data_IF_573906845215
#
_entry.id   IF_573906845215
#
_cell.length_a   1.000
_cell.length_b   1.000
_cell.length_c   1.000
_cell.angle_alpha   90.00
_cell.angle_beta   90.00
_cell.angle_gamma   90.00
#
_symmetry.space_group_name_H-M   'P 1'
#
loop_
_entity.id
_entity.type
_entity.pdbx_description
1 polymer ?
#
# COMPACT_ATOMS: atom_id res chain seq x y z
N UNK A 1 27.29 -48.52 -17.01
CA UNK A 1 27.77 -46.50 -16.46
C UNK A 1 26.57 -46.31 -16.35
N UNK A 2 26.82 -46.21 -14.81
CA UNK A 2 25.58 -45.71 -14.38
C UNK A 2 25.76 -44.45 -14.07
N UNK A 3 24.83 -43.73 -14.62
CA UNK A 3 24.54 -41.94 -14.55
C UNK A 3 23.61 -41.99 -13.14
N UNK A 4 24.46 -41.71 -12.21
CA UNK A 4 23.97 -41.67 -11.13
C UNK A 4 23.00 -39.60 -11.18
N UNK A 5 21.73 -39.83 -11.16
CA UNK A 5 20.88 -38.23 -11.43
C UNK A 5 21.63 -37.58 -9.98
N UNK A 6 22.48 -36.47 -9.58
CA UNK A 6 22.40 -36.05 -8.42
C UNK A 6 21.30 -34.74 -8.41
N UNK A 7 20.33 -35.20 -7.26
CA UNK A 7 19.28 -34.28 -7.11
C UNK A 7 19.78 -32.74 -6.93
N UNK A 8 18.89 -31.52 -7.73
CA UNK A 8 19.09 -30.59 -7.90
C UNK A 8 19.23 -29.89 -6.24
N UNK A 9 20.07 -29.45 -5.63
CA UNK A 9 20.38 -29.15 -4.71
C UNK A 9 19.21 -27.43 -5.12
N UNK A 10 17.93 -27.67 -4.35
CA UNK A 10 17.09 -26.22 -4.39
C UNK A 10 17.90 -25.17 -3.42
N UNK A 11 18.63 -24.34 -4.16
CA UNK A 11 19.63 -23.51 -3.06
C UNK A 11 18.18 -22.48 -2.06
N UNK A 12 18.99 -22.90 -0.98
CA UNK A 12 17.37 -22.41 0.03
C UNK A 12 18.44 -20.97 0.53
N UNK A 13 19.17 -20.38 -0.59
CA UNK A 13 19.42 -18.75 -0.76
C UNK A 13 18.47 -17.74 -1.19
N UNK A 14 17.77 -16.74 -0.19
CA UNK A 14 16.88 -15.63 -0.97
C UNK A 14 18.01 -14.79 -1.64
N UNK A 15 18.05 -15.55 -3.32
CA UNK A 15 19.07 -14.21 -3.82
C UNK A 15 18.87 -12.97 -3.99
N UNK A 16 17.68 -13.15 -4.17
CA UNK A 16 16.87 -11.59 -4.25
C UNK A 16 15.34 -11.15 -3.61
N UNK A 17 15.37 -10.58 -2.44
CA UNK A 17 14.40 -10.10 -1.68
C UNK A 17 13.12 -9.31 -2.20
N UNK A 18 13.56 -8.78 -3.63
CA UNK A 18 12.81 -7.75 -4.27
C UNK A 18 11.87 -8.66 -5.30
N UNK A 19 12.24 -10.60 -5.56
CA UNK A 19 11.60 -10.95 -6.23
C UNK A 19 10.76 -12.47 -5.64
N UNK A 20 9.80 -12.41 -6.08
CA UNK A 20 8.97 -13.85 -5.72
C UNK A 20 8.18 -14.06 -6.77
N UNK A 21 8.24 -15.65 -6.44
CA UNK A 21 7.78 -16.43 -7.70
C UNK A 21 6.23 -17.25 -6.73
N UNK A 22 5.03 -16.75 -7.52
CA UNK A 22 4.22 -17.48 -7.01
C UNK A 22 3.59 -18.83 -6.98
N UNK A 23 3.04 -19.60 -6.56
CA UNK A 23 2.21 -21.04 -6.90
C UNK A 23 1.03 -21.01 -7.93
N UNK A 24 0.15 -20.13 -8.02
CA UNK A 24 -0.90 -19.98 -8.95
C UNK A 24 -0.69 -18.99 -9.63
N UNK A 25 -0.04 -17.53 -9.23
CA UNK A 25 0.00 -16.67 -10.43
C UNK A 25 -1.29 -15.93 -10.31
N UNK A 26 -1.34 -14.81 -10.69
CA UNK A 26 -2.17 -13.71 -11.49
C UNK A 26 -2.81 -13.85 -12.34
N UNK A 27 -4.27 -14.63 -12.63
CA UNK A 27 -4.61 -14.62 -14.14
C UNK A 27 -4.82 -13.43 -14.80
N UNK A 28 -4.93 -13.34 -16.15
CA UNK A 28 -5.21 -12.41 -17.17
C UNK A 28 -5.68 -13.19 -18.10
N UNK A 29 -6.69 -12.33 -19.40
CA UNK A 29 -6.74 -12.93 -20.53
C UNK A 29 -6.23 -12.03 -21.53
N UNK A 30 -5.44 -12.79 -22.33
CA UNK A 30 -4.58 -12.02 -23.41
C UNK A 30 -5.21 -12.90 -24.94
N UNK A 31 -5.42 -12.38 -25.80
CA UNK A 31 -6.16 -12.55 -26.69
C UNK A 31 -7.15 -13.80 -26.86
N UNK A 32 -7.85 -13.68 -26.21
CA UNK A 32 -8.81 -15.61 -25.91
C UNK A 32 -8.28 -16.30 -25.49
N UNK A 33 -6.67 -16.06 -24.34
CA UNK A 33 -6.54 -17.52 -23.38
C UNK A 33 -5.80 -16.78 -22.03
N UNK A 34 -6.38 -17.34 -21.35
CA UNK A 34 -6.02 -16.71 -20.17
C UNK A 34 -4.39 -17.01 -20.28
N UNK A 35 -3.29 -16.36 -19.38
CA UNK A 35 -1.81 -16.52 -19.08
C UNK A 35 -1.73 -16.37 -17.33
N UNK A 36 -0.84 -16.56 -16.78
CA UNK A 36 -0.43 -16.44 -15.41
C UNK A 36 0.52 -16.10 -15.33
N UNK A 37 0.68 -15.18 -14.91
CA UNK A 37 1.76 -13.78 -14.14
C UNK A 37 2.39 -14.35 -13.20
N UNK A 38 3.31 -15.14 -12.88
CA UNK A 38 4.03 -16.22 -11.54
C UNK A 38 5.04 -15.14 -11.03
N UNK A 39 5.65 -14.30 -12.03
CA UNK A 39 7.07 -13.65 -11.46
C UNK A 39 6.34 -12.03 -10.84
N UNK A 40 6.82 -12.11 -9.59
CA UNK A 40 6.68 -10.53 -8.92
C UNK A 40 7.67 -9.94 -8.65
N UNK A 41 7.56 -8.69 -9.53
CA UNK A 41 9.04 -7.78 -8.84
C UNK A 41 8.09 -6.88 -7.56
N UNK A 42 9.06 -6.32 -6.68
CA UNK A 42 8.92 -5.84 -5.89
C UNK A 42 9.56 -4.77 -5.64
N UNK A 43 9.28 -3.69 -5.12
CA UNK A 43 10.04 -2.41 -4.47
C UNK A 43 9.72 -1.70 -3.03
N UNK A 44 10.27 -0.69 -2.54
CA UNK A 44 10.37 -0.15 -1.61
C UNK A 44 8.95 0.93 -1.96
N UNK A 45 7.97 1.08 -0.74
CA UNK A 45 7.12 2.18 -1.00
C UNK A 45 7.65 3.58 -0.11
N UNK A 46 6.77 4.19 -0.86
CA UNK A 46 7.30 5.55 -0.45
C UNK A 46 6.26 6.34 0.40
N UNK A 47 6.07 7.36 1.37
CA UNK A 47 4.89 8.10 1.30
C UNK A 47 3.78 8.08 0.36
N UNK A 48 4.23 8.45 -0.82
CA UNK A 48 3.44 8.76 -1.96
C UNK A 48 2.58 7.39 -1.80
N UNK A 49 3.34 6.60 -2.31
CA UNK A 49 2.72 5.12 -2.11
C UNK A 49 1.50 5.35 -0.69
N UNK A 50 1.93 5.47 0.23
CA UNK A 50 1.10 5.26 1.42
C UNK A 50 -0.43 5.66 1.46
N UNK A 51 -0.43 7.49 0.60
CA UNK A 51 -1.29 8.42 0.32
C UNK A 51 -2.16 7.97 -1.16
N UNK A 52 -1.70 7.33 -1.67
CA UNK A 52 -2.49 6.47 -2.71
C UNK A 52 -2.83 5.17 -2.05
N UNK A 53 -2.63 4.33 -0.69
CA UNK A 53 -3.30 3.40 -0.27
C UNK A 53 -4.79 3.71 0.58
N UNK A 54 -4.25 4.93 1.13
CA UNK A 54 -5.26 5.43 1.82
C UNK A 54 -6.67 5.72 1.43
N UNK A 55 -6.17 6.71 0.04
CA UNK A 55 -7.21 6.54 -0.79
C UNK A 55 -8.05 5.61 -1.30
N UNK A 56 -7.43 4.61 -2.03
CA UNK A 56 -8.16 3.31 -2.23
C UNK A 56 -8.87 2.78 -1.10
N UNK A 57 -8.35 2.62 0.05
CA UNK A 57 -9.02 2.41 1.18
C UNK A 57 -10.07 3.06 2.41
N UNK A 58 -10.31 4.62 1.48
CA UNK A 58 -11.67 5.45 2.01
C UNK A 58 -12.86 4.70 1.46
N UNK A 59 -13.42 4.89 2.73
CA UNK A 59 -14.67 4.03 2.53
C UNK A 59 -15.77 5.41 3.31
N UNK A 60 -17.21 5.86 2.85
CA UNK A 60 -17.76 6.73 3.10
C UNK A 60 -18.73 5.94 4.46
N UNK A 61 -19.24 6.72 5.02
CA UNK A 61 -19.70 5.85 6.55
C UNK A 61 -20.76 6.83 7.12
N UNK A 62 -21.72 6.62 7.53
CA UNK A 62 -23.00 7.40 8.29
C UNK A 62 -22.31 6.87 9.87
N UNK A 63 -21.75 8.24 10.75
CA UNK A 63 -21.57 8.39 11.82
C UNK A 63 -22.47 9.06 12.41
N UNK A 64 -23.32 9.10 13.19
CA UNK A 64 -24.24 10.00 14.24
C UNK A 64 -24.82 10.48 12.93
N UNK A 65 -25.46 10.08 12.09
CA UNK A 65 -26.31 10.84 10.97
C UNK A 65 -25.56 11.52 9.88
N UNK A 66 -24.05 11.43 10.00
CA UNK A 66 -23.48 12.71 9.13
C UNK A 66 -22.41 11.74 8.46
N UNK A 67 -22.31 11.63 7.23
CA UNK A 67 -21.49 11.15 6.43
C UNK A 67 -20.03 11.52 6.63
N UNK A 68 -19.15 10.64 6.90
CA UNK A 68 -17.83 10.62 7.55
C UNK A 68 -16.77 9.53 6.09
N UNK A 69 -15.81 10.21 5.71
CA UNK A 69 -14.81 9.39 5.15
C UNK A 69 -14.06 8.74 5.99
N UNK A 70 -14.05 6.98 6.28
CA UNK A 70 -12.84 6.22 7.30
C UNK A 70 -12.01 5.80 6.37
N UNK A 71 -10.91 5.19 6.72
CA UNK A 71 -10.03 4.67 5.88
C UNK A 71 -10.36 3.16 6.53
N UNK A 72 -10.48 2.00 5.97
CA UNK A 72 -10.31 0.38 6.32
C UNK A 72 -8.99 0.01 6.30
N UNK A 73 -8.89 -0.66 7.65
CA UNK A 73 -7.41 -0.89 7.97
C UNK A 73 -7.06 -2.23 7.39
N UNK A 74 -8.41 -3.09 7.09
CA UNK A 74 -8.27 -4.07 5.76
C UNK A 74 -7.76 -3.71 4.25
N UNK A 75 -8.49 -2.74 3.85
CA UNK A 75 -8.42 -2.29 2.36
C UNK A 75 -6.86 -1.61 2.52
N UNK A 76 -6.75 -0.70 3.15
CA UNK A 76 -5.65 -0.05 3.60
C UNK A 76 -3.88 -1.24 2.98
N UNK A 77 -4.37 -2.74 4.05
CA UNK A 77 -3.41 -3.52 4.28
C UNK A 77 -2.98 -4.11 2.67
N UNK A 78 -4.41 -3.89 2.28
CA UNK A 78 -4.56 -4.30 1.10
C UNK A 78 -4.14 -4.21 0.17
N UNK A 79 -3.72 -2.34 -0.34
CA UNK A 79 -3.81 -1.68 -1.38
C UNK A 79 -2.17 -1.27 -0.85
N UNK A 80 -1.67 -1.45 0.10
CA UNK A 80 0.11 -1.17 0.60
C UNK A 80 0.83 -2.02 0.16
N UNK A 81 -0.30 -3.62 0.40
CA UNK A 81 0.67 -4.89 -0.17
C UNK A 81 0.90 -4.85 -1.77
N UNK A 82 -0.54 -4.37 -2.42
CA UNK A 82 -0.42 -4.07 -4.20
C UNK A 82 0.69 -2.91 -4.39
N UNK A 83 1.07 -1.95 -3.41
CA UNK A 83 2.08 -0.41 -3.66
C UNK A 83 3.30 -1.53 -3.72
N UNK A 84 3.71 -2.38 -3.07
CA UNK A 84 4.90 -2.97 -3.07
C UNK A 84 5.68 -3.85 -4.37
N UNK A 85 4.32 -4.21 -4.87
CA UNK A 85 4.54 -4.60 -6.54
C UNK A 85 5.11 -3.57 -7.42
N UNK A 86 5.95 -3.58 -8.05
CA UNK A 86 6.41 -2.81 -8.87
C UNK A 86 5.76 -3.21 -10.84
N UNK A 87 5.59 -4.73 -10.90
CA UNK A 87 5.42 -5.83 -12.05
C UNK A 87 4.76 -6.78 -11.95
N UNK A 88 3.88 -7.50 -12.58
CA UNK A 88 4.02 -9.01 -12.76
C UNK A 88 5.03 -9.15 -14.14
N UNK A 89 4.74 -10.22 -13.95
CA UNK A 89 5.43 -11.00 -15.32
C UNK A 89 5.19 -12.24 -15.45
N UNK A 90 5.40 -12.78 -16.92
CA UNK A 90 4.82 -14.18 -17.62
C UNK A 90 5.21 -14.05 -18.39
N UNK A 91 6.66 -15.09 -19.02
CA UNK A 91 7.25 -15.08 -20.43
C UNK A 91 7.74 -14.15 -21.02
N UNK A 92 8.24 -13.45 -20.24
CA UNK A 92 8.71 -11.84 -20.70
C UNK A 92 7.70 -10.67 -20.94
N UNK A 93 6.83 -10.68 -20.86
CA UNK A 93 5.41 -10.24 -20.52
C UNK A 93 5.88 -9.02 -19.46
N UNK A 94 5.45 -7.96 -19.22
CA UNK A 94 5.42 -7.65 -18.03
C UNK A 94 3.88 -6.66 -17.79
N UNK A 95 3.55 -7.23 -16.30
CA UNK A 95 2.33 -6.04 -16.05
C UNK A 95 2.35 -4.90 -15.33
N UNK A 96 2.56 -3.83 -15.58
CA UNK A 96 3.26 -2.99 -14.48
C UNK A 96 2.16 -2.49 -13.64
N UNK A 97 2.18 -1.83 -12.63
CA UNK A 97 1.35 -1.74 -11.11
C UNK A 97 0.37 -0.41 -11.63
N UNK A 98 0.74 0.31 -12.67
CA UNK A 98 0.10 1.26 -13.26
C UNK A 98 -1.16 0.79 -13.50
N UNK A 99 -1.11 -0.56 -13.99
CA UNK A 99 -2.43 -1.17 -14.86
C UNK A 99 -3.09 -2.22 -13.96
N UNK A 100 -2.60 -2.56 -12.89
CA UNK A 100 -3.33 -2.92 -11.79
C UNK A 100 -4.03 -2.14 -11.28
N UNK A 101 -5.12 -2.67 -10.97
CA UNK A 101 -6.39 -2.14 -10.19
C UNK A 101 -6.51 -3.28 -9.10
N UNK A 102 -7.61 -2.72 -8.13
CA UNK A 102 -7.59 -4.09 -6.70
C UNK A 102 -8.69 -5.39 -7.24
N UNK A 103 -9.38 -4.92 -8.25
CA UNK A 103 -10.24 -5.76 -8.50
C UNK A 103 -9.42 -7.26 -9.39
N UNK A 104 -8.31 -6.54 -10.07
CA UNK A 104 -7.41 -7.86 -10.61
C UNK A 104 -6.52 -8.11 -10.11
N UNK A 105 -5.88 -7.15 -9.06
CA UNK A 105 -5.82 -7.67 -7.68
C UNK A 105 -5.86 -8.65 -6.86
N UNK A 106 -7.50 -8.60 -6.73
CA UNK A 106 -8.34 -9.53 -5.99
C UNK A 106 -8.09 -10.82 -6.76
N UNK A 107 -7.93 -11.20 -8.26
CA UNK A 107 -8.08 -12.20 -8.40
C UNK A 107 -6.64 -13.59 -8.35
N UNK A 108 -5.48 -12.94 -7.27
CA UNK A 108 -4.96 -13.94 -6.82
C UNK A 108 -5.46 -14.65 -5.69
N UNK A 109 -5.00 -15.73 -5.72
CA UNK A 109 -5.07 -17.26 -4.27
C UNK A 109 -5.18 -16.49 -3.38
N UNK A 110 -5.69 -16.87 -2.62
CA UNK A 110 -5.11 -16.21 -0.98
C UNK A 110 -3.71 -17.11 -0.35
N UNK A 111 -3.56 -18.06 -0.79
CA UNK A 111 -2.02 -18.91 -1.15
C UNK A 111 -0.73 -17.19 -1.54
N UNK A 112 -0.97 -17.07 -2.34
CA UNK A 112 -0.04 -16.23 -3.25
C UNK A 112 -0.88 -14.99 -2.58
N UNK A 113 -1.36 -14.49 -2.30
CA UNK A 113 -1.14 -12.98 -1.44
C UNK A 113 -0.61 -13.15 -0.45
N UNK A 114 -0.75 -14.32 0.13
CA UNK A 114 0.24 -14.39 1.95
C UNK A 114 1.38 -15.13 1.24
N UNK A 115 1.77 -15.44 0.69
CA UNK A 115 3.42 -15.18 -0.13
C UNK A 115 3.84 -14.01 -0.13
N UNK A 116 2.73 -12.78 -1.12
CA UNK A 116 3.35 -11.79 -1.06
C UNK A 116 3.53 -10.45 0.00
N UNK A 117 2.40 -11.07 0.66
CA UNK A 117 2.49 -10.09 2.19
C UNK A 117 3.75 -10.43 2.78
N UNK A 118 3.86 -11.55 3.17
CA UNK A 118 5.40 -12.61 3.83
C UNK A 118 6.54 -11.56 2.77
N UNK A 119 6.58 -11.66 2.15
CA UNK A 119 7.80 -11.15 1.58
C UNK A 119 7.88 -9.54 1.50
N UNK A 120 6.41 -8.60 1.38
CA UNK A 120 6.43 -7.51 1.43
C UNK A 120 7.20 -6.64 3.01
N UNK A 121 6.95 -7.99 3.83
CA UNK A 121 7.02 -7.60 5.47
C UNK A 121 8.95 -7.83 5.29
N UNK A 122 9.28 -8.76 4.58
CA UNK A 122 10.57 -9.01 4.86
C UNK A 122 11.39 -7.22 4.25
N UNK A 123 10.96 -7.17 2.72
CA UNK A 123 11.33 -5.58 2.36
C UNK A 123 11.38 -4.75 3.02
N UNK A 124 9.94 -4.70 3.93
CA UNK A 124 9.84 -3.41 4.68
C UNK A 124 11.15 -3.43 6.05
N UNK A 125 10.99 -4.57 6.32
CA UNK A 125 12.12 -5.02 7.51
C UNK A 125 13.53 -4.61 7.00
N UNK A 126 14.17 -4.89 5.97
CA UNK A 126 15.25 -4.85 4.93
C UNK A 126 15.43 -3.18 5.18
N UNK A 127 14.36 -2.66 4.85
CA UNK A 127 14.59 -0.89 4.28
C UNK A 127 14.82 -0.70 5.77
N UNK A 128 13.86 -1.16 6.63
CA UNK A 128 14.49 -0.75 8.10
C UNK A 128 15.80 -0.56 8.81
N UNK A 129 16.30 -1.87 8.81
CA UNK A 129 17.63 -2.41 8.77
C UNK A 129 18.56 -0.88 7.99
N UNK A 130 18.65 -0.77 6.60
CA UNK A 130 19.36 0.10 5.58
C UNK A 130 19.23 1.65 6.27
N UNK A 131 17.97 1.95 7.06
CA UNK A 131 18.07 2.88 7.93
C UNK A 131 18.49 3.06 9.43
N UNK A 132 18.97 2.24 9.90
CA UNK A 132 19.15 2.14 10.95
C UNK A 132 18.27 2.45 12.18
N UNK A 133 17.02 1.73 11.32
CA UNK A 133 15.81 1.74 12.69
C UNK A 133 15.67 0.61 13.61
N UNK A 134 15.99 -0.86 12.65
CA UNK A 134 16.31 -1.97 13.51
C UNK A 134 17.65 -2.56 13.45
N UNK A 135 18.58 -3.25 14.25
CA UNK A 135 19.78 -3.76 14.16
C UNK A 135 19.79 -5.37 13.32
N UNK A 136 20.58 -5.54 12.95
CA UNK A 136 20.88 -6.71 12.50
C UNK A 136 20.93 -8.10 13.13
N UNK A 137 20.84 -8.19 14.58
CA UNK A 137 20.41 -8.65 15.64
C UNK A 137 18.57 -9.18 15.41
N UNK A 138 18.04 -7.81 15.35
CA UNK A 138 16.70 -7.83 15.58
C UNK A 138 16.17 -8.40 14.00
N UNK A 139 16.23 -8.03 12.90
CA UNK A 139 16.27 -8.49 11.38
C UNK A 139 16.51 -10.23 11.42
N UNK A 140 17.82 -10.67 11.80
CA UNK A 140 18.37 -11.98 11.96
C UNK A 140 17.24 -12.67 12.58
N UNK A 141 17.03 -12.03 14.12
CA UNK A 141 15.32 -12.87 14.82
C UNK A 141 13.95 -12.79 14.31
N UNK A 142 13.70 -11.98 13.44
CA UNK A 142 12.52 -12.32 12.49
C UNK A 142 12.90 -13.28 11.38
N UNK A 143 13.69 -13.12 10.75
CA UNK A 143 14.33 -14.38 9.50
C UNK A 143 14.22 -16.01 10.03
N UNK A 144 14.23 -16.19 11.38
CA UNK A 144 14.41 -17.50 12.16
C UNK A 144 13.12 -17.67 12.86
N UNK A 145 11.96 -17.34 12.18
CA UNK A 145 10.53 -17.08 12.64
C UNK A 145 10.50 -17.00 14.17
N UNK A 146 11.36 -16.27 14.47
CA UNK A 146 10.80 -15.61 15.86
C UNK A 146 10.21 -14.28 15.63
N UNK A 147 9.13 -14.30 15.66
CA UNK A 147 8.55 -12.76 15.86
C UNK A 147 8.86 -11.97 17.09
N UNK A 148 9.38 -10.75 16.72
CA UNK A 148 9.82 -10.44 17.94
C UNK A 148 8.70 -9.77 18.58
N UNK A 149 8.13 -9.91 19.83
CA UNK A 149 6.72 -9.27 20.39
C UNK A 149 6.64 -7.66 20.33
N UNK A 150 5.82 -7.39 19.45
CA UNK A 150 5.60 -6.30 19.30
C UNK A 150 5.79 -5.57 18.49
N UNK A 151 5.76 -6.01 16.39
CA UNK A 151 5.89 -5.73 15.42
C UNK A 151 5.04 -5.59 14.40
N UNK A 152 3.39 -6.17 15.13
CA UNK A 152 1.71 -5.22 14.79
C UNK A 152 1.82 -4.14 14.41
N UNK A 153 2.89 -2.94 13.92
CA UNK A 153 2.48 -1.55 13.72
C UNK A 153 3.59 -2.09 12.67
N UNK A 154 3.50 -1.49 11.22
CA UNK A 154 3.80 -0.80 10.13
C UNK A 154 4.49 0.25 10.68
N UNK A 155 5.30 1.01 10.49
CA UNK A 155 5.65 2.26 11.22
C UNK A 155 4.91 3.45 11.11
N UNK A 156 4.02 3.72 11.48
CA UNK A 156 3.07 4.90 11.73
C UNK A 156 4.04 6.26 11.96
N UNK A 157 4.12 6.73 11.21
CA UNK A 157 4.50 8.21 10.95
C UNK A 157 3.85 8.99 12.36
N UNK A 158 4.73 8.96 13.36
CA UNK A 158 4.07 9.82 14.59
C UNK A 158 3.80 11.15 13.99
N UNK A 159 2.35 11.51 13.71
CA UNK A 159 1.84 12.81 13.05
C UNK A 159 0.31 12.74 13.32
N UNK A 160 -0.27 13.33 14.31
CA UNK A 160 -1.41 14.20 14.30
C UNK A 160 -2.86 12.78 14.28
N UNK A 161 -2.35 11.62 14.22
CA UNK A 161 -3.71 10.81 14.72
C UNK A 161 -3.81 10.23 16.34
N UNK A 162 -2.70 10.81 17.30
CA UNK A 162 -2.91 10.26 18.96
C UNK A 162 -3.70 11.27 19.31
N UNK A 163 -4.31 12.56 18.92
CA UNK A 163 -5.38 13.31 19.66
C UNK A 163 -6.54 13.63 18.59
N UNK A 164 -7.22 12.38 17.69
CA UNK A 164 -8.49 12.23 17.13
C UNK A 164 -9.47 11.65 17.70
N UNK A 165 -9.89 12.66 18.95
CA UNK A 165 -10.56 11.71 20.05
C UNK A 165 -10.73 12.86 21.28
N UNK A 166 -9.41 14.04 21.52
CA UNK A 166 -9.40 14.27 22.75
C UNK A 166 -9.58 15.71 22.68
N UNK A 167 -9.85 16.26 21.34
CA UNK A 167 -10.43 17.73 21.20
C UNK A 167 -12.37 17.35 21.18
N UNK A 168 -12.86 16.87 21.26
CA UNK A 168 -14.76 16.97 20.83
C UNK A 168 -15.21 18.00 21.40
N UNK A 169 -14.94 18.77 22.09
CA UNK A 169 -15.13 19.91 22.78
C UNK A 169 -14.44 21.27 22.57
N UNK A 170 -13.88 21.67 21.40
CA UNK A 170 -13.45 22.96 21.27
C UNK A 170 -14.26 23.46 20.10
N UNK A 171 -14.66 24.87 20.04
CA UNK A 171 -15.30 25.36 19.10
C UNK A 171 -14.31 25.32 17.68
N UNK A 172 -14.62 24.19 16.55
CA UNK A 172 -13.83 24.58 15.27
C UNK A 172 -13.97 26.01 14.59
N UNK A 173 -13.29 26.79 14.43
CA UNK A 173 -12.77 27.65 13.44
C UNK A 173 -13.12 26.83 11.58
N UNK A 174 -14.09 26.71 11.28
CA UNK A 174 -14.67 26.42 10.14
C UNK A 174 -13.31 26.78 9.23
N UNK A 175 -13.66 26.09 7.84
CA UNK A 175 -12.68 26.38 6.76
C UNK A 175 -13.55 27.66 5.48
N UNK A 176 -12.87 29.02 6.21
CA UNK A 176 -12.98 29.98 5.27
C UNK A 176 -13.31 29.75 3.65
N UNK A 177 -14.26 29.45 3.29
CA UNK A 177 -14.77 28.88 2.03
C UNK A 177 -14.82 30.23 0.97
N UNK A 178 -14.34 29.36 0.09
CA UNK A 178 -13.59 29.84 -1.22
C UNK A 178 -14.99 31.24 -1.71
N UNK A 179 -15.20 32.45 -1.47
CA UNK A 179 -15.96 33.67 -1.49
C UNK A 179 -15.41 34.50 -2.93
N UNK A 180 -13.93 33.86 -3.71
CA UNK A 180 -13.60 34.98 -4.36
C UNK A 180 -13.78 34.69 -6.19
N UNK A 181 -14.77 33.41 -6.38
CA UNK A 181 -15.08 33.27 -7.81
C UNK A 181 -16.45 33.27 -8.03
N UNK A 182 -16.98 35.04 -8.06
CA UNK A 182 -17.74 35.16 -9.26
C UNK A 182 -17.76 36.68 -9.57
N UNK A 183 -17.74 36.35 -10.60
CA UNK A 183 -18.18 37.48 -11.72
C UNK A 183 -17.60 38.86 -11.48
N UNK A 184 -16.16 39.45 -11.78
CA UNK A 184 -15.97 40.75 -12.42
C UNK A 184 -17.03 41.40 -13.19
N UNK A 185 -17.88 42.42 -13.00
CA UNK A 185 -18.94 42.81 -13.60
C UNK A 185 -19.27 44.37 -13.22
N UNK A 186 -18.36 45.56 -12.73
CA UNK A 186 -19.15 46.67 -12.89
C UNK A 186 -19.29 47.69 -11.88
N UNK A 187 -18.05 48.12 -11.37
CA UNK A 187 -18.17 49.72 -10.99
C UNK A 187 -19.49 50.11 -11.12
N UNK A 188 -20.01 51.07 -10.23
CA UNK A 188 -20.00 52.64 -9.79
C UNK A 188 -20.63 53.14 -8.47
N UNK A 189 -20.12 53.59 -8.11
CA UNK A 189 -20.19 54.40 -6.66
C UNK A 189 -21.43 55.39 -6.51
N UNK A 190 -22.09 55.25 -5.56
CA UNK A 190 -22.46 56.46 -5.01
C UNK A 190 -22.25 56.55 -3.49
N UNK A 191 -21.83 57.85 -2.86
CA UNK A 191 -21.18 57.99 -1.89
C UNK A 191 -22.74 59.09 -0.92
N UNK A 192 -23.32 59.09 -0.36
CA UNK A 192 -24.27 60.10 0.56
C UNK A 192 -25.03 60.01 1.70
N UNK A 193 -24.91 61.17 2.59
CA UNK A 193 -25.06 61.08 4.21
C UNK A 193 -26.66 61.40 4.12
N UNK A 194 -27.33 60.89 5.08
CA UNK A 194 -27.63 61.75 6.53
C UNK A 194 -29.71 62.11 5.96
N UNK A 195 -30.11 62.12 7.14
CA UNK A 195 -31.60 62.49 7.82
C UNK A 195 -33.08 61.99 6.86
#
# INVERSE_FOLDING_TARGET
MNTQSTPAVVSSSIDDIFQLTLADGLPADVGGKTIKYRTVRLRETSVADERIAARMAERVMTVGGVPKLLVSESDFRYAMTMRHCEYFECDGTKLPLAVLDLDTFGKLSPHDLQLLEERVVLVTLAAQLRYGVITQADFDQFAVGRIPAGTSSSPQPVGQAADVGSHAGLPESGPALLADFTGGGANAAASGHGA
#
